data_IF_814439163227
#
_entry.id   IF_814439163227
#
_cell.length_a   1.000
_cell.length_b   1.000
_cell.length_c   1.000
_cell.angle_alpha   90.00
_cell.angle_beta   90.00
_cell.angle_gamma   90.00
#
_symmetry.space_group_name_H-M   'P 1'
#
loop_
_entity.id
_entity.type
_entity.pdbx_description
1 polymer ?
#
# COMPACT_ATOMS: atom_id res chain seq x y z
N UNK A 1 -14.75 -2.22 17.21
CA UNK A 1 -13.89 -3.39 18.05
C UNK A 1 -12.04 -2.42 17.77
N UNK A 2 -11.95 -3.23 19.12
CA UNK A 2 -10.26 -2.65 18.54
C UNK A 2 -9.41 -3.95 18.74
N UNK A 3 -8.59 -4.01 17.78
CA UNK A 3 -7.32 -5.31 17.96
C UNK A 3 -5.71 -4.49 18.08
N UNK A 4 -4.90 -4.99 19.23
CA UNK A 4 -3.82 -4.45 19.29
C UNK A 4 -3.58 -3.20 19.42
N UNK A 5 -4.72 -2.61 19.60
CA UNK A 5 -4.46 -1.04 20.07
C UNK A 5 -5.58 -0.19 18.80
N UNK A 6 -5.42 -1.08 17.80
CA UNK A 6 -6.05 -0.50 16.51
C UNK A 6 -8.16 -0.50 16.71
N UNK A 7 -8.20 0.25 15.99
CA UNK A 7 -9.73 0.28 15.80
C UNK A 7 -10.27 -0.49 14.84
N UNK A 8 -11.16 -0.92 14.79
CA UNK A 8 -11.78 -1.73 13.23
C UNK A 8 -13.29 -1.70 13.46
N UNK A 9 -13.81 -2.40 12.24
CA UNK A 9 -15.06 -2.28 11.71
C UNK A 9 -14.59 -3.72 11.00
N UNK A 10 -15.94 -4.41 11.79
CA UNK A 10 -16.45 -5.77 10.58
C UNK A 10 -17.75 -5.54 10.56
N UNK A 11 -17.53 -6.37 8.81
CA UNK A 11 -19.17 -6.41 7.61
C UNK A 11 -19.19 -7.48 7.77
N UNK A 12 -20.77 -8.15 8.51
CA UNK A 12 -20.79 -9.43 8.43
C UNK A 12 -22.21 -9.65 7.14
N UNK A 13 -21.93 -10.60 6.14
CA UNK A 13 -22.84 -10.52 5.07
C UNK A 13 -24.42 -10.94 5.79
N UNK A 14 -25.67 -10.96 4.99
CA UNK A 14 -26.94 -10.56 5.84
C UNK A 14 -26.98 -12.20 5.97
N UNK A 15 -27.34 -12.72 4.90
CA UNK A 15 -27.18 -14.26 4.65
C UNK A 15 -26.17 -15.33 5.88
N UNK A 16 -25.28 -14.54 6.37
CA UNK A 16 -24.64 -16.17 7.25
C UNK A 16 -25.55 -16.08 8.56
N UNK A 17 -25.16 -17.60 8.98
CA UNK A 17 -25.72 -17.80 10.43
C UNK A 17 -24.61 -18.21 10.86
N UNK A 18 -24.52 -17.46 12.60
CA UNK A 18 -23.60 -17.87 13.13
C UNK A 18 -22.29 -18.69 12.99
N UNK A 19 -23.05 -20.30 12.99
CA UNK A 19 -22.39 -21.27 13.12
C UNK A 19 -21.43 -21.04 12.28
N UNK A 20 -21.84 -20.82 10.44
CA UNK A 20 -20.96 -20.59 9.41
C UNK A 20 -19.76 -20.04 8.97
N UNK A 21 -19.76 -19.08 10.29
CA UNK A 21 -18.52 -18.39 10.29
C UNK A 21 -17.41 -18.37 9.66
N UNK A 22 -16.83 -19.87 10.52
CA UNK A 22 -15.74 -20.63 10.14
C UNK A 22 -15.49 -20.48 8.43
N UNK A 23 -16.53 -20.87 7.70
CA UNK A 23 -16.71 -21.43 6.46
C UNK A 23 -16.97 -20.21 5.59
N UNK A 24 -16.89 -18.72 6.10
CA UNK A 24 -16.49 -17.32 5.47
C UNK A 24 -15.14 -17.44 5.19
N UNK A 25 -14.77 -16.30 4.02
CA UNK A 25 -13.77 -15.99 3.96
C UNK A 25 -13.40 -14.34 4.67
N UNK A 26 -12.30 -14.07 5.51
CA UNK A 26 -12.26 -12.81 5.57
C UNK A 26 -11.38 -11.86 5.13
N UNK A 27 -11.74 -11.10 4.76
CA UNK A 27 -10.73 -9.96 3.81
C UNK A 27 -10.57 -8.82 5.01
N UNK A 28 -9.00 -8.54 5.53
CA UNK A 28 -8.74 -7.48 5.94
C UNK A 28 -9.22 -6.49 4.54
N UNK A 29 -9.40 -5.22 5.18
CA UNK A 29 -9.30 -3.86 4.11
C UNK A 29 -8.47 -2.59 5.04
N UNK A 30 -7.75 -2.21 3.82
CA UNK A 30 -6.86 -0.82 4.36
C UNK A 30 -7.10 0.15 3.25
N UNK A 31 -7.57 1.34 3.54
CA UNK A 31 -8.14 1.90 3.25
C UNK A 31 -7.77 3.12 2.49
N UNK A 32 -7.69 3.43 1.45
CA UNK A 32 -7.19 4.88 0.94
C UNK A 32 -7.08 5.59 1.28
N UNK A 33 -6.37 6.98 0.31
CA UNK A 33 -6.10 8.24 0.95
C UNK A 33 -4.87 8.83 1.29
N UNK A 34 -3.88 8.47 -0.09
CA UNK A 34 -2.69 8.98 -0.10
C UNK A 34 -1.28 8.52 1.54
N UNK A 35 -2.06 7.88 2.32
CA UNK A 35 -1.14 7.67 3.63
C UNK A 35 -1.28 8.80 4.44
N UNK A 36 -2.02 10.00 4.15
CA UNK A 36 -2.44 11.16 5.13
C UNK A 36 -3.99 11.32 5.57
N UNK A 37 -4.84 10.45 4.58
CA UNK A 37 -6.27 10.84 4.36
C UNK A 37 -7.21 9.34 4.40
N UNK A 38 -8.16 9.32 4.76
CA UNK A 38 -9.18 8.15 4.70
C UNK A 38 -9.48 8.19 5.95
N UNK A 39 -10.76 7.38 6.21
CA UNK A 39 -11.52 6.81 7.36
C UNK A 39 -12.07 5.67 7.22
N UNK A 40 -12.32 5.03 8.08
CA UNK A 40 -13.62 3.53 7.89
C UNK A 40 -15.25 3.84 7.33
N UNK A 41 -15.24 5.09 7.92
CA UNK A 41 -16.21 5.93 7.40
C UNK A 41 -16.31 6.17 5.99
N UNK A 42 -15.51 7.02 5.60
CA UNK A 42 -15.34 7.51 4.03
C UNK A 42 -14.89 6.05 3.33
N UNK A 43 -14.68 4.86 3.72
CA UNK A 43 -14.54 3.42 2.91
C UNK A 43 -15.93 2.64 3.28
N UNK A 44 -16.83 3.27 3.91
CA UNK A 44 -18.18 2.32 4.10
C UNK A 44 -18.49 1.57 3.03
N UNK A 45 -18.99 2.08 2.11
CA UNK A 45 -19.63 1.78 1.11
C UNK A 45 -19.18 1.13 0.65
N UNK A 46 -17.85 1.21 0.23
CA UNK A 46 -17.11 0.15 -0.63
C UNK A 46 -16.96 -1.25 0.59
N UNK A 47 -16.68 -1.03 1.34
CA UNK A 47 -16.61 -2.50 2.19
C UNK A 47 -17.53 -3.13 2.62
N UNK A 48 -19.16 -2.05 2.34
CA UNK A 48 -20.15 -2.79 3.08
C UNK A 48 -20.52 -3.77 1.36
N UNK A 49 -20.58 -2.71 0.25
CA UNK A 49 -20.55 -3.61 -0.66
C UNK A 49 -19.65 -5.00 -1.34
N UNK A 50 -18.52 -4.77 -0.70
CA UNK A 50 -17.56 -6.09 -0.91
C UNK A 50 -18.34 -7.26 -0.31
N UNK A 51 -18.88 -6.75 0.99
CA UNK A 51 -19.16 -8.13 2.09
C UNK A 51 -20.16 -8.20 1.42
N UNK A 52 -21.30 -7.72 1.17
CA UNK A 52 -22.81 -7.95 0.48
C UNK A 52 -22.55 -8.78 -1.29
N UNK A 53 -21.61 -8.48 -1.71
CA UNK A 53 -21.18 -9.32 -3.23
C UNK A 53 -20.48 -10.46 -3.01
N UNK A 54 -19.51 -10.96 -1.88
CA UNK A 54 -18.50 -11.39 -1.82
C UNK A 54 -19.31 -12.76 -1.15
N UNK A 55 -20.27 -12.46 0.03
CA UNK A 55 -20.49 -13.45 0.74
C UNK A 55 -19.06 -13.31 2.11
N UNK A 56 -18.55 -12.45 2.35
CA UNK A 56 -16.90 -12.67 3.17
C UNK A 56 -17.23 -11.57 4.27
N UNK A 57 -16.57 -12.22 5.16
CA UNK A 57 -16.49 -10.88 6.68
C UNK A 57 -15.14 -10.21 6.12
N UNK A 58 -15.88 -8.67 6.08
CA UNK A 58 -14.89 -7.85 5.76
C UNK A 58 -14.14 -6.73 6.86
N UNK A 59 -13.31 -6.68 7.44
CA UNK A 59 -12.52 -6.13 8.20
C UNK A 59 -12.09 -4.89 8.05
N UNK A 60 -12.47 -3.62 7.89
CA UNK A 60 -11.74 -2.24 7.61
C UNK A 60 -10.86 -1.79 9.15
N UNK A 61 -9.72 -1.75 8.67
CA UNK A 61 -8.93 -1.20 9.63
C UNK A 61 -9.08 0.76 9.71
N UNK A 62 -9.03 0.94 10.76
CA UNK A 62 -8.87 2.29 11.08
C UNK A 62 -6.98 3.11 11.64
N UNK A 63 -6.52 2.54 10.47
CA UNK A 63 -4.81 2.60 11.22
C UNK A 63 -4.66 4.13 11.17
N UNK A 64 -3.57 4.11 12.15
CA UNK A 64 -3.42 6.27 12.32
C UNK A 64 -2.91 6.75 11.19
N UNK A 65 -3.50 7.98 10.95
CA UNK A 65 -3.15 9.22 10.07
C UNK A 65 -2.18 10.03 10.35
N UNK A 66 -1.31 10.58 9.70
CA UNK A 66 -0.40 11.89 10.22
C UNK A 66 -1.82 12.63 10.97
N UNK A 67 -2.38 13.20 10.77
CA UNK A 67 -3.62 14.32 11.45
C UNK A 67 -3.71 13.90 12.53
N UNK A 68 -3.78 12.70 13.30
CA UNK A 68 -4.01 12.14 14.41
C UNK A 68 -2.85 11.99 15.35
N UNK A 69 -1.65 11.87 14.62
CA UNK A 69 -0.50 11.66 15.78
C UNK A 69 -0.03 13.33 16.34
N UNK A 70 -0.11 12.79 18.11
CA UNK A 70 0.42 14.12 18.71
C UNK A 70 1.57 14.71 18.41
N UNK A 71 1.45 16.14 19.03
CA UNK A 71 2.68 16.95 19.21
C UNK A 71 3.68 16.22 19.44
N UNK A 72 3.67 15.01 20.22
CA UNK A 72 5.36 14.35 20.67
C UNK A 72 5.77 13.51 19.36
N UNK A 73 4.36 12.79 18.85
CA UNK A 73 4.83 11.13 17.94
C UNK A 73 5.17 12.25 16.61
N UNK A 74 5.73 13.48 16.46
CA UNK A 74 5.95 14.09 14.97
C UNK A 74 7.34 14.19 14.49
N UNK A 75 8.36 13.40 15.25
CA UNK A 75 9.25 12.98 14.51
C UNK A 75 9.09 12.11 13.52
N UNK A 76 8.35 10.86 13.49
CA UNK A 76 8.15 9.89 12.29
C UNK A 76 7.16 9.18 12.08
N UNK A 77 6.46 10.05 11.66
CA UNK A 77 4.87 9.80 11.02
C UNK A 77 4.69 8.51 9.97
N UNK A 78 6.07 8.23 9.10
CA UNK A 78 5.89 7.02 8.98
C UNK A 78 7.21 5.93 10.03
N UNK A 79 6.94 4.50 9.59
CA UNK A 79 5.30 3.93 9.23
C UNK A 79 4.48 3.19 10.10
N UNK A 80 3.82 3.98 11.10
CA UNK A 80 2.90 4.19 11.89
C UNK A 80 1.71 3.42 11.69
N UNK A 81 1.15 3.81 10.71
CA UNK A 81 -0.66 3.33 9.99
C UNK A 81 0.11 2.16 9.14
N UNK A 82 1.20 1.75 8.37
CA UNK A 82 1.59 0.68 7.99
C UNK A 82 1.72 -0.66 9.23
N UNK A 83 1.98 -0.16 10.53
CA UNK A 83 2.49 -1.33 11.65
C UNK A 83 1.25 -1.81 12.29
N UNK A 84 0.23 -0.71 12.69
CA UNK A 84 -1.11 -1.26 12.88
C UNK A 84 -1.86 -1.74 12.04
N UNK A 85 -1.54 -1.68 10.42
CA UNK A 85 -2.17 -2.82 9.74
C UNK A 85 -1.61 -3.60 10.07
N UNK A 86 -0.32 -4.17 9.76
CA UNK A 86 0.85 -5.34 10.14
C UNK A 86 0.25 -5.78 11.43
N UNK A 87 0.14 -5.52 12.43
CA UNK A 87 -0.53 -5.62 13.67
C UNK A 87 -1.67 -6.58 13.65
N UNK A 88 -2.79 -5.79 13.29
CA UNK A 88 -3.97 -6.43 12.75
C UNK A 88 -4.23 -7.68 12.10
N UNK A 89 -3.25 -7.57 11.29
CA UNK A 89 -2.91 -9.05 9.98
C UNK A 89 -2.17 -10.05 11.02
N UNK A 90 -1.57 -9.78 11.38
CA UNK A 90 -0.87 -10.94 12.73
C UNK A 90 -1.80 -11.77 13.60
N UNK A 91 -2.58 -10.70 14.53
CA UNK A 91 -3.47 -10.91 15.48
C UNK A 91 -4.88 -11.95 14.37
N UNK A 92 -5.42 -11.42 13.58
CA UNK A 92 -6.40 -12.64 12.73
C UNK A 92 -6.02 -13.67 12.04
N UNK A 93 -4.59 -13.58 11.45
CA UNK A 93 -3.80 -14.80 11.46
C UNK A 93 -3.35 -15.98 12.43
N UNK A 94 -3.64 -15.02 13.47
CA UNK A 94 -3.15 -16.00 15.17
C UNK A 94 -4.13 -17.38 14.95
N UNK A 95 -4.09 -18.44 15.47
CA UNK A 95 -4.85 -19.39 15.08
C UNK A 95 -6.17 -18.87 16.74
N UNK A 96 -5.37 -18.88 18.01
CA UNK A 96 -5.68 -18.59 18.75
C UNK A 96 -6.88 -17.55 19.16
N UNK A 97 -6.48 -16.48 18.48
CA UNK A 97 -7.16 -14.47 18.20
C UNK A 97 -8.25 -15.16 17.19
N UNK A 98 -8.18 -15.87 16.34
CA UNK A 98 -8.99 -16.49 15.18
C UNK A 98 -10.14 -16.95 16.08
N UNK A 99 -9.56 -18.23 16.61
CA UNK A 99 -11.08 -19.09 16.98
C UNK A 99 -11.95 -17.76 18.13
N UNK A 100 -11.69 -16.88 19.18
CA UNK A 100 -11.76 -16.06 20.16
C UNK A 100 -13.08 -15.39 19.07
N UNK A 101 -13.09 -15.25 17.88
CA UNK A 101 -13.56 -14.35 17.07
C UNK A 101 -14.48 -15.39 15.69
N UNK A 102 -14.06 -16.94 15.91
CA UNK A 102 -15.51 -17.46 14.92
C UNK A 102 -14.50 -17.55 13.77
N UNK A 103 -13.59 -17.06 13.64
CA UNK A 103 -12.96 -16.86 12.18
C UNK A 103 -12.00 -18.48 11.62
N UNK A 104 -11.44 -18.76 10.43
CA UNK A 104 -10.64 -19.28 10.67
C UNK A 104 -9.44 -18.78 9.69
N UNK A 105 -8.07 -19.09 10.07
CA UNK A 105 -6.79 -18.29 9.93
C UNK A 105 -6.22 -18.60 8.52
N UNK A 106 -6.98 -19.69 7.85
CA UNK A 106 -6.73 -19.92 6.52
C UNK A 106 -6.74 -19.66 5.30
N UNK A 107 -8.42 -18.66 5.66
CA UNK A 107 -9.17 -18.25 5.07
C UNK A 107 -9.25 -16.71 4.94
N UNK A 108 -7.99 -16.10 5.22
CA UNK A 108 -7.97 -14.47 5.36
C UNK A 108 -7.38 -13.68 4.02
N UNK A 109 -7.47 -12.98 3.74
CA UNK A 109 -7.10 -12.22 2.29
C UNK A 109 -6.92 -10.53 3.11
N UNK A 110 -6.12 -10.32 2.39
CA UNK A 110 -6.04 -8.69 2.34
C UNK A 110 -6.24 -7.44 1.38
N UNK A 111 -6.83 -6.97 1.25
CA UNK A 111 -7.43 -5.83 0.29
C UNK A 111 -6.82 -4.60 0.21
N UNK A 112 -7.46 -3.79 -0.33
CA UNK A 112 -6.46 -2.22 -0.31
C UNK A 112 -6.40 -1.40 -1.55
N UNK A 113 -7.21 -0.16 -1.62
CA UNK A 113 -6.82 0.58 -2.22
C UNK A 113 -5.84 1.71 -2.55
N UNK A 114 -5.38 2.22 -3.59
CA UNK A 114 -4.18 3.20 -3.64
C UNK A 114 -3.51 2.86 -2.50
N UNK A 115 -3.17 3.83 -1.68
CA UNK A 115 -2.05 3.86 -0.38
C UNK A 115 -2.38 2.30 0.26
N UNK A 116 -3.71 1.86 0.50
CA UNK A 116 -4.29 0.64 1.35
C UNK A 116 -3.72 0.31 0.43
N UNK A 117 -3.54 0.09 -1.08
CA UNK A 117 -2.88 -0.97 -1.67
C UNK A 117 -1.23 -1.32 -1.73
N UNK A 118 -0.91 -0.36 -1.11
CA UNK A 118 0.35 -0.09 -0.97
C UNK A 118 0.84 -1.16 0.34
N UNK A 119 -0.03 -0.55 1.34
CA UNK A 119 -0.04 -1.55 2.45
C UNK A 119 -0.10 -2.89 2.21
N UNK A 120 -0.92 -3.24 1.41
CA UNK A 120 -1.29 -5.30 1.12
C UNK A 120 -0.27 -5.69 0.83
N UNK A 121 0.53 -4.75 -0.14
CA UNK A 121 1.75 -5.19 -0.97
C UNK A 121 3.24 -5.88 -0.31
N UNK A 122 3.22 -4.45 0.39
CA UNK A 122 4.32 -4.72 1.60
C UNK A 122 4.09 -5.30 2.97
N UNK A 123 2.61 -5.58 3.71
CA UNK A 123 2.20 -6.32 4.40
C UNK A 123 2.96 -8.32 3.41
N UNK A 124 2.73 -8.28 2.40
CA UNK A 124 2.78 -9.58 2.21
C UNK A 124 4.32 -9.80 2.02
N UNK A 125 5.06 -8.94 1.38
CA UNK A 125 6.47 -9.13 1.89
C UNK A 125 6.83 -9.26 3.02
N UNK A 126 6.60 -8.54 3.44
CA UNK A 126 6.86 -8.58 5.25
C UNK A 126 7.18 -9.80 5.86
N UNK A 127 5.97 -10.04 5.50
CA UNK A 127 5.42 -11.96 5.73
C UNK A 127 6.36 -12.97 4.96
N UNK A 128 6.57 -12.79 3.66
CA UNK A 128 7.50 -13.72 3.40
C UNK A 128 8.93 -13.45 3.67
N UNK A 129 9.48 -12.23 4.02
CA UNK A 129 10.49 -12.15 4.60
C UNK A 129 10.83 -12.47 5.81
N UNK A 130 10.04 -12.47 6.99
CA UNK A 130 9.94 -12.85 8.37
C UNK A 130 9.56 -14.59 8.49
N UNK A 131 9.87 -15.30 7.10
CA UNK A 131 9.84 -17.12 6.85
C UNK A 131 8.62 -17.02 8.00
N UNK A 132 7.29 -15.98 7.71
CA UNK A 132 6.37 -16.82 8.43
C UNK A 132 5.66 -17.32 6.95
N UNK A 133 5.77 -18.97 6.74
CA UNK A 133 5.61 -19.47 5.54
C UNK A 133 4.47 -20.37 6.21
N UNK A 134 3.57 -20.86 7.43
CA UNK A 134 2.37 -20.96 8.20
C UNK A 134 2.12 -19.34 8.74
N UNK A 135 0.39 -19.35 8.04
CA UNK A 135 -0.32 -18.20 8.54
C UNK A 135 -0.02 -16.80 7.66
N UNK A 136 -0.11 -17.30 6.32
CA UNK A 136 -0.38 -15.63 5.84
C UNK A 136 -1.56 -15.83 5.19
N UNK A 137 -1.53 -14.46 4.52
CA UNK A 137 -2.74 -14.23 3.79
C UNK A 137 -2.87 -14.98 2.58
N UNK A 138 -3.86 -15.72 1.76
CA UNK A 138 -4.12 -16.27 0.69
C UNK A 138 -4.41 -15.84 -0.71
N UNK A 139 -4.75 -14.38 -0.02
CA UNK A 139 -5.06 -13.60 -1.22
C UNK A 139 -4.79 -12.28 -1.18
N UNK A 140 -4.14 -11.21 -2.21
CA UNK A 140 -3.99 -10.19 -2.15
C UNK A 140 -4.83 -9.45 -3.29
N UNK A 141 -5.57 -8.52 -2.52
CA UNK A 141 -6.56 -7.60 -3.85
C UNK A 141 -6.35 -6.02 -3.77
N UNK A 142 -5.50 -6.07 -5.23
CA UNK A 142 -5.22 -4.76 -5.10
C UNK A 142 -5.80 -3.96 -6.10
N UNK A 143 -6.49 -2.73 -5.34
CA UNK A 143 -7.40 -1.75 -6.19
C UNK A 143 -6.65 -0.85 -6.84
N UNK A 144 -5.89 -0.29 -7.82
CA UNK A 144 -5.42 0.59 -8.10
C UNK A 144 -4.16 1.23 -7.30
N UNK A 145 -3.07 -0.08 -6.83
CA UNK A 145 -2.11 0.19 -5.51
C UNK A 145 -1.05 1.10 -6.16
N UNK A 146 -0.23 1.93 -4.82
CA UNK A 146 1.06 3.01 -5.03
C UNK A 146 1.71 1.63 -4.77
N UNK A 147 2.83 1.56 -5.65
CA UNK A 147 3.97 0.06 -5.54
C UNK A 147 5.44 0.80 -6.04
N UNK A 148 5.52 2.23 -5.85
CA UNK A 148 7.15 2.47 -6.07
C UNK A 148 6.65 4.02 -6.67
N UNK A 149 8.08 4.87 -5.33
CA UNK A 149 8.59 6.04 -5.69
C UNK A 149 9.54 6.52 -6.49
N UNK A 150 10.21 5.24 -7.12
CA UNK A 150 11.22 5.43 -8.01
C UNK A 150 11.14 6.18 -9.20
N UNK A 151 10.26 6.45 -9.88
CA UNK A 151 9.73 7.20 -11.10
C UNK A 151 8.54 7.87 -11.26
N UNK A 152 8.08 9.24 -10.84
CA UNK A 152 7.23 9.80 -10.57
C UNK A 152 6.44 10.56 -11.93
N UNK A 153 7.12 10.14 -13.50
CA UNK A 153 6.57 10.42 -14.25
C UNK A 153 6.48 9.48 -15.57
N UNK A 154 5.65 8.26 -14.62
CA UNK A 154 5.47 7.41 -15.03
C UNK A 154 4.47 7.62 -16.33
N UNK A 155 4.78 6.81 -17.82
CA UNK A 155 4.12 7.36 -18.82
C UNK A 155 2.92 7.30 -18.85
N UNK A 156 1.89 6.75 -17.48
CA UNK A 156 0.09 6.96 -17.81
C UNK A 156 0.22 8.27 -16.67
N UNK A 157 0.83 8.96 -16.26
CA UNK A 157 0.89 10.23 -15.45
C UNK A 157 1.27 11.26 -16.66
N UNK A 158 1.90 10.79 -17.42
CA UNK A 158 2.02 12.16 -18.05
C UNK A 158 1.60 12.01 -19.58
N UNK A 159 0.68 10.74 -19.74
CA UNK A 159 -0.32 10.94 -20.51
C UNK A 159 -2.16 11.12 -19.93
N UNK A 160 -1.84 11.21 -19.06
CA UNK A 160 -3.00 11.37 -18.20
C UNK A 160 -3.14 13.07 -17.91
N UNK A 161 -1.82 13.51 -17.98
CA UNK A 161 -1.64 14.99 -16.96
C UNK A 161 -1.70 15.01 -15.99
N UNK A 162 -1.83 13.67 -15.23
CA UNK A 162 -2.00 13.90 -13.70
C UNK A 162 -1.13 13.23 -13.46
N UNK A 163 -0.79 14.14 -11.81
CA UNK A 163 0.46 14.05 -11.00
C UNK A 163 -0.46 13.13 -9.52
N UNK A 164 -0.82 11.78 -9.33
CA UNK A 164 -1.56 11.33 -8.30
C UNK A 164 -1.29 11.88 -7.16
N UNK A 165 -0.04 12.68 -6.78
CA UNK A 165 0.68 13.14 -5.38
C UNK A 165 0.42 14.51 -5.94
N UNK A 166 -0.45 15.44 -6.70
CA UNK A 166 -0.22 16.78 -6.70
C UNK A 166 -1.73 17.28 -6.28
N UNK A 167 -1.72 17.58 -5.01
CA UNK A 167 -2.94 18.47 -4.22
C UNK A 167 -2.76 19.65 -4.32
N UNK A 168 -2.15 20.75 -5.59
CA UNK A 168 -2.08 22.06 -5.58
C UNK A 168 -0.27 22.52 -5.18
N UNK A 169 0.34 21.50 -4.60
CA UNK A 169 1.10 21.51 -4.70
C UNK A 169 2.14 19.79 -4.74
N UNK A 170 3.22 19.58 -5.90
CA UNK A 170 3.19 18.42 -6.29
C UNK A 170 4.09 17.28 -4.82
N UNK A 171 3.91 16.64 -4.63
CA UNK A 171 4.05 15.66 -3.69
C UNK A 171 3.76 16.01 -2.30
N UNK A 172 2.85 16.76 -1.90
CA UNK A 172 2.53 17.20 -0.81
C UNK A 172 2.17 15.71 0.49
N UNK A 173 1.20 14.86 -0.45
CA UNK A 173 1.06 13.71 0.46
C UNK A 173 2.09 13.28 1.01
N UNK A 174 3.17 12.59 0.22
CA UNK A 174 4.26 12.16 0.60
C UNK A 174 5.33 12.88 1.54
N UNK A 175 5.44 14.09 0.94
CA UNK A 175 6.15 14.95 2.40
C UNK A 175 5.58 15.09 3.24
N UNK A 176 4.15 15.09 3.96
CA UNK A 176 3.75 14.75 5.05
C UNK A 176 3.93 13.42 5.63
N UNK A 177 3.76 12.46 4.70
CA UNK A 177 3.75 11.06 5.39
C UNK A 177 5.21 10.97 5.79
N UNK A 178 6.12 11.40 5.08
CA UNK A 178 7.65 10.88 5.27
C UNK A 178 8.08 12.01 6.39
N UNK A 179 7.27 13.12 6.52
CA UNK A 179 8.14 13.87 7.59
C UNK A 179 9.19 14.90 6.83
N UNK A 180 9.16 14.61 5.55
CA UNK A 180 10.67 15.39 4.74
C UNK A 180 10.39 15.83 3.34
N UNK A 181 11.18 16.88 2.93
CA UNK A 181 10.48 17.69 2.07
C UNK A 181 10.64 16.85 0.82
N UNK A 182 9.89 16.98 -0.15
CA UNK A 182 9.78 15.98 -2.20
C UNK A 182 9.99 17.26 -2.77
N UNK A 183 11.81 17.18 -3.24
CA UNK A 183 11.35 18.62 -4.37
C UNK A 183 11.23 18.08 -5.49
N UNK A 184 10.61 19.31 -6.05
CA UNK A 184 10.53 18.89 -7.85
C UNK A 184 11.68 18.36 -8.36
N UNK A 185 12.41 18.36 -7.66
CA UNK A 185 13.62 17.56 -8.68
C UNK A 185 13.95 16.18 -8.54
N UNK A 186 13.08 15.98 -7.05
CA UNK A 186 12.59 13.60 -7.24
C UNK A 186 11.25 14.09 -7.99
N UNK A 187 10.50 14.76 -7.93
CA UNK A 187 9.36 14.28 -8.97
C UNK A 187 9.50 14.39 -10.71
N UNK A 188 10.83 15.10 -10.51
CA UNK A 188 11.45 14.80 -11.88
C UNK A 188 12.49 13.65 -11.87
N UNK A 189 12.36 12.89 -11.60
CA UNK A 189 13.05 11.71 -11.05
C UNK A 189 14.61 11.80 -11.19
N UNK A 190 15.03 12.69 -10.62
CA UNK A 190 16.13 13.44 -10.47
C UNK A 190 17.05 12.52 -9.18
N UNK A 191 16.21 11.68 -8.16
CA UNK A 191 16.76 10.98 -7.33
C UNK A 191 17.78 9.53 -7.35
N UNK A 192 17.72 9.15 -8.50
CA UNK A 192 17.67 7.64 -8.91
C UNK A 192 19.32 8.22 -9.48
N UNK A 193 19.87 6.48 -9.55
CA UNK A 193 21.10 6.26 -10.60
C UNK A 193 20.34 5.76 -11.92
N UNK A 194 21.55 5.71 -12.85
CA UNK A 194 21.39 5.08 -14.24
C UNK A 194 21.00 3.66 -13.91
N UNK A 195 22.26 3.28 -13.18
CA UNK A 195 21.86 1.47 -12.86
C UNK A 195 20.83 1.42 -12.41
N UNK A 196 19.89 2.11 -11.29
CA UNK A 196 18.67 1.82 -10.78
C UNK A 196 17.38 1.94 -11.68
N UNK A 197 17.94 3.07 -12.55
CA UNK A 197 16.90 3.29 -13.85
C UNK A 197 16.59 2.00 -14.58
N UNK A 198 17.81 1.65 -15.21
CA UNK A 198 17.82 0.25 -15.99
C UNK A 198 17.46 -1.01 -15.30
N UNK A 199 17.64 -1.02 -14.35
CA UNK A 199 16.82 -2.27 -13.35
C UNK A 199 15.86 -2.16 -13.42
N UNK A 200 15.05 -0.96 -13.07
CA UNK A 200 13.87 -0.88 -12.49
C UNK A 200 12.45 -0.92 -13.99
N UNK A 201 12.99 0.11 -15.07
CA UNK A 201 12.79 -0.05 -16.20
C UNK A 201 11.56 -0.99 -17.04
N UNK A 202 11.96 -2.59 -16.46
CA UNK A 202 11.56 -3.26 -17.15
C UNK A 202 10.04 -3.52 -16.99
N UNK A 203 9.61 -2.84 -16.05
CA UNK A 203 8.67 -2.50 -14.54
C UNK A 203 7.35 -1.67 -14.84
N UNK A 204 7.63 -0.33 -15.58
CA UNK A 204 7.45 0.51 -15.35
C UNK A 204 7.16 1.37 -17.02
N UNK A 205 7.73 0.86 -17.81
CA UNK A 205 7.93 1.26 -19.68
C UNK A 205 6.58 1.20 -20.16
N UNK A 206 7.17 2.66 -20.95
CA UNK A 206 5.89 2.65 -21.75
C UNK A 206 4.92 1.38 -22.73
N UNK A 207 6.46 0.37 -22.95
CA UNK A 207 5.61 -0.63 -23.70
C UNK A 207 4.75 -1.35 -23.10
N UNK A 208 4.90 -1.20 -21.72
CA UNK A 208 3.97 -1.64 -21.19
C UNK A 208 2.13 -1.71 -20.64
N UNK A 209 1.99 -0.74 -21.23
CA UNK A 209 0.60 0.05 -21.45
C UNK A 209 0.03 -0.63 -22.69
N UNK A 210 -0.85 -1.34 -21.90
CA UNK A 210 -1.73 -1.60 -23.60
C UNK A 210 -1.85 -0.91 -24.53
N UNK A 211 -1.88 -1.36 -25.92
CA UNK A 211 -1.70 -0.65 -27.00
C UNK A 211 -2.78 0.26 -27.55
N UNK A 212 -3.95 0.09 -26.93
CA UNK A 212 -5.53 0.64 -27.11
C UNK A 212 -5.17 1.81 -25.96
N UNK A 213 -4.72 2.38 -25.20
CA UNK A 213 -4.45 2.82 -24.28
C UNK A 213 -3.27 4.17 -24.60
N UNK A 214 -2.07 3.49 -25.01
CA UNK A 214 -1.10 3.78 -25.96
C UNK A 214 -1.27 5.42 -26.27
N UNK A 215 -0.63 6.74 -25.85
CA UNK A 215 -0.94 7.93 -26.67
C UNK A 215 0.70 8.13 -27.25
N UNK A 216 0.86 9.58 -27.68
CA UNK A 216 2.13 9.97 -28.14
C UNK A 216 3.17 9.37 -27.15
N UNK A 217 4.43 8.44 -26.71
CA UNK A 217 5.13 8.24 -26.38
C UNK A 217 6.03 9.56 -26.04
N UNK A 218 6.53 9.52 -24.72
CA UNK A 218 7.26 10.94 -24.06
C UNK A 218 8.39 9.98 -23.48
N UNK A 219 10.17 9.96 -24.01
CA UNK A 219 10.16 9.43 -23.26
C UNK A 219 10.92 10.41 -22.18
N UNK A 220 11.64 9.60 -21.22
CA UNK A 220 12.05 10.03 -20.20
C UNK A 220 13.31 11.15 -19.81
N UNK A 221 13.08 12.35 -20.06
CA UNK A 221 14.68 13.52 -20.37
C UNK A 221 15.94 12.81 -19.46
N UNK A 222 15.46 12.43 -18.34
CA UNK A 222 16.69 11.74 -17.25
C UNK A 222 16.85 10.24 -16.67
N UNK A 223 16.55 9.56 -18.16
CA UNK A 223 16.61 8.18 -17.95
C UNK A 223 18.54 8.31 -17.52
N UNK A 224 19.24 8.43 -18.72
CA UNK A 224 20.45 8.11 -18.72
C UNK A 224 21.49 9.76 -18.03
N UNK A 225 21.05 9.93 -17.12
CA UNK A 225 21.87 10.82 -15.87
C UNK A 225 21.77 10.80 -14.29
N UNK A 226 22.94 10.37 -14.06
CA UNK A 226 22.60 9.96 -12.57
C UNK A 226 22.12 11.41 -11.61
N UNK A 227 21.13 11.02 -11.03
CA UNK A 227 21.08 12.03 -10.29
C UNK A 227 21.84 12.35 -8.92
N UNK A 228 21.52 13.84 -8.45
CA UNK A 228 22.57 14.52 -7.91
C UNK A 228 23.02 13.43 -6.45
N UNK A 229 24.08 13.32 -5.63
CA UNK A 229 24.42 12.65 -4.69
C UNK A 229 23.50 13.22 -3.16
N UNK A 230 23.58 14.27 -3.50
CA UNK A 230 22.75 14.83 -2.29
C UNK A 230 20.79 14.26 -2.28
N UNK A 231 20.61 14.83 -3.62
CA UNK A 231 19.16 14.46 -3.93
C UNK A 231 18.83 12.57 -3.46
N UNK A 232 19.85 11.54 -4.04
CA UNK A 232 19.81 10.47 -3.98
C UNK A 232 19.81 9.98 -2.51
N UNK A 233 20.70 10.40 -1.60
CA UNK A 233 20.56 10.29 -0.07
C UNK A 233 19.21 10.85 0.40
N UNK A 234 18.99 11.87 0.27
CA UNK A 234 17.33 12.76 0.47
C UNK A 234 16.16 11.61 0.61
N UNK A 235 16.40 11.22 -1.18
CA UNK A 235 15.18 10.76 -1.33
C UNK A 235 15.40 8.99 -1.13
N UNK A 236 16.79 8.13 -0.36
CA UNK A 236 16.53 7.11 -0.10
C UNK A 236 15.55 6.31 0.54
N UNK A 237 15.11 6.99 1.12
CA UNK A 237 13.68 5.93 2.23
C UNK A 237 12.89 6.06 0.78
N UNK A 238 12.57 6.77 0.16
CA UNK A 238 11.20 6.15 -1.14
C UNK A 238 11.81 5.03 -1.80
N UNK A 239 12.71 4.79 -1.84
CA UNK A 239 13.42 3.41 -2.41
C UNK A 239 13.29 2.67 -2.06
N UNK A 240 12.77 2.67 -0.27
CA UNK A 240 13.00 1.08 0.28
C UNK A 240 11.45 0.28 0.11
N UNK A 241 11.87 -1.09 0.73
CA UNK A 241 10.61 -2.20 0.01
C UNK A 241 9.16 -1.50 1.02
N UNK A 242 9.55 -0.90 2.18
CA UNK A 242 8.59 -0.78 2.60
C UNK A 242 7.19 1.30 2.16
N UNK A 243 7.84 0.99 0.79
CA UNK A 243 7.24 2.26 0.65
C UNK A 243 7.25 2.07 -0.73
N UNK A 244 7.86 1.25 -1.68
CA UNK A 244 8.42 1.01 -2.58
C UNK A 244 8.30 -0.91 -2.90
N UNK A 245 7.04 -1.44 -2.90
CA UNK A 245 7.57 -3.00 -2.66
C UNK A 245 7.47 -3.25 -4.05
N UNK A 246 7.51 -2.69 -4.92
CA UNK A 246 7.83 -3.00 -6.82
C UNK A 246 9.68 -3.32 -6.71
N UNK A 247 10.48 -2.61 -5.82
CA UNK A 247 11.90 -2.61 -5.51
C UNK A 247 12.27 -3.42 -5.04
N UNK A 248 11.32 -4.72 -4.67
CA UNK A 248 12.18 -5.80 -3.35
C UNK A 248 12.61 -6.42 -4.42
N UNK A 249 14.19 -6.90 -3.94
CA UNK A 249 15.02 -8.33 -4.77
C UNK A 249 14.08 -9.34 -5.22
N UNK A 250 13.70 -10.16 -6.16
CA UNK A 250 13.40 -11.33 -6.66
C UNK A 250 14.15 -12.62 -5.72
N UNK A 251 15.16 -13.09 -5.16
CA UNK A 251 15.32 -13.53 -4.21
C UNK A 251 14.70 -13.43 -2.67
N UNK A 252 14.28 -12.04 -2.73
CA UNK A 252 13.35 -11.91 -1.34
C UNK A 252 11.66 -12.44 -1.74
N UNK A 253 11.22 -12.64 -2.75
CA UNK A 253 10.26 -12.64 -3.54
C UNK A 253 9.79 -14.13 -3.74
N UNK A 254 11.11 -14.71 -4.15
CA UNK A 254 10.91 -15.98 -4.24
C UNK A 254 10.99 -17.53 -3.01
N UNK A 255 11.17 -16.58 -1.86
CA UNK A 255 10.91 -17.58 -0.69
C UNK A 255 9.45 -18.08 -0.21
#
# INVERSE_FOLDING_TARGET
MIIEGVPVRFYYPINSVNSLFKLLFVVIYYHGGGFCKGLVETHHPITRELAVQTDFIVLSVEYVLIQQISSITREHPFPVGLDDCTKVTKHILDIDNANKINIDPTRIAIAGDSAGGNFVTVIATRFTNENMTKNIPCLQILIYPVVQFFDFMLPSYREANVNIFDSGKSGLMLELYLNRSISDDILANNHTTTEQKKQYRPYVDWPLIPSKYRQTYKESINDNIDGGANLRKNAQQTLEPDLSPLLVENEKLSK
#
